data_IF_048752931135
#
_entry.id   IF_048752931135
#
_cell.length_a   1.000
_cell.length_b   1.000
_cell.length_c   1.000
_cell.angle_alpha   90.00
_cell.angle_beta   90.00
_cell.angle_gamma   90.00
#
_symmetry.space_group_name_H-M   'P 1'
#
loop_
_entity.id
_entity.type
_entity.pdbx_description
1 polymer ?
#
# COMPACT_ATOMS: atom_id res chain seq x y z
N UNK A 1 11.03 7.54 22.36
CA UNK A 1 10.87 6.72 21.75
C UNK A 1 11.87 6.67 20.74
N UNK A 2 12.17 5.13 20.24
CA UNK A 2 13.58 4.70 19.53
C UNK A 2 13.23 5.16 17.91
N UNK A 3 14.18 4.89 17.21
CA UNK A 3 13.85 5.02 16.09
C UNK A 3 13.16 4.59 15.13
N UNK A 4 12.98 3.17 15.05
CA UNK A 4 12.11 2.23 15.01
C UNK A 4 10.45 2.73 14.89
N UNK A 5 10.35 2.88 16.51
CA UNK A 5 8.85 3.88 16.78
C UNK A 5 8.55 4.75 16.31
N UNK A 6 9.37 5.84 15.73
CA UNK A 6 9.15 7.15 15.19
C UNK A 6 8.99 6.75 13.43
N UNK A 7 9.68 5.86 12.88
CA UNK A 7 9.22 5.31 11.69
C UNK A 7 7.92 4.62 11.24
N UNK A 8 7.49 3.86 12.46
CA UNK A 8 6.46 3.21 12.34
C UNK A 8 5.16 4.27 12.71
N UNK A 9 5.25 5.37 13.66
CA UNK A 9 4.63 6.26 14.30
C UNK A 9 4.51 7.12 12.79
N UNK A 10 5.09 7.10 12.19
CA UNK A 10 5.00 8.34 10.91
C UNK A 10 4.57 7.19 9.60
N UNK A 11 5.07 6.33 9.49
CA UNK A 11 4.09 5.43 8.10
C UNK A 11 2.79 4.99 8.67
N UNK A 12 2.17 4.66 9.73
CA UNK A 12 1.03 4.95 10.03
C UNK A 12 0.59 6.07 10.15
N UNK A 13 0.66 7.44 10.78
CA UNK A 13 0.29 8.66 10.42
C UNK A 13 -0.44 9.14 8.71
N UNK A 14 0.65 9.03 8.11
CA UNK A 14 0.37 9.06 6.83
C UNK A 14 -0.76 8.05 6.12
N UNK A 15 -0.66 6.75 6.56
CA UNK A 15 -1.63 5.90 6.32
C UNK A 15 -3.09 5.88 6.65
N UNK A 16 -3.06 7.01 7.74
CA UNK A 16 -4.54 7.47 8.53
C UNK A 16 -5.15 8.67 7.93
N UNK A 17 -4.39 9.31 7.11
CA UNK A 17 -4.40 11.07 6.30
C UNK A 17 -4.77 9.70 5.20
N UNK A 18 -4.15 8.72 4.48
CA UNK A 18 -4.69 8.09 2.99
C UNK A 18 -5.86 7.34 3.46
N UNK A 19 -6.16 6.55 4.74
CA UNK A 19 -7.32 6.23 4.76
C UNK A 19 -8.73 7.17 4.43
N UNK A 20 -8.49 8.12 4.98
CA UNK A 20 -9.58 9.20 5.45
C UNK A 20 -9.94 10.04 4.09
N UNK A 21 -8.19 10.04 3.34
CA UNK A 21 -9.28 10.72 2.02
C UNK A 21 -9.67 9.51 1.06
N UNK A 22 -9.30 8.46 0.83
CA UNK A 22 -10.08 7.55 0.01
C UNK A 22 -11.39 7.17 0.90
N UNK A 23 -11.30 6.88 1.64
CA UNK A 23 -12.92 6.72 2.39
C UNK A 23 -13.93 8.18 2.03
N UNK A 24 -13.34 8.84 2.26
CA UNK A 24 -14.42 10.71 2.24
C UNK A 24 -14.45 10.92 1.21
N UNK A 25 -13.44 11.05 0.31
CA UNK A 25 -13.32 11.76 -1.13
C UNK A 25 -13.45 10.95 -2.28
N UNK A 26 -13.06 9.79 -2.27
CA UNK A 26 -12.70 8.80 -3.62
C UNK A 26 -13.99 7.77 -3.57
N UNK A 27 -15.12 8.92 -4.30
CA UNK A 27 -16.16 7.84 -4.46
C UNK A 27 -16.48 6.32 -4.78
N UNK A 28 -16.65 5.88 -3.75
CA UNK A 28 -16.77 4.15 -4.17
C UNK A 28 -15.96 3.21 -3.98
N UNK A 29 -15.01 3.65 -2.69
CA UNK A 29 -14.08 2.73 -1.96
C UNK A 29 -15.00 2.39 -0.89
N UNK A 30 -15.17 1.12 -0.50
CA UNK A 30 -15.98 0.36 0.66
C UNK A 30 -14.48 0.79 2.20
N UNK A 31 -15.30 0.87 3.34
CA UNK A 31 -14.02 1.11 4.15
C UNK A 31 -12.65 0.21 4.44
N UNK A 32 -13.02 -0.82 3.46
CA UNK A 32 -11.96 -2.20 3.80
C UNK A 32 -10.79 -1.79 2.59
N UNK A 33 -11.61 -1.45 1.54
CA UNK A 33 -10.54 -0.97 0.11
C UNK A 33 -9.93 0.03 0.45
N UNK A 34 -10.30 1.01 1.19
CA UNK A 34 -9.71 2.58 1.62
C UNK A 34 -8.46 1.97 2.83
N UNK A 35 -9.07 1.02 3.40
CA UNK A 35 -7.83 0.70 4.35
C UNK A 35 -6.88 -0.55 3.87
N UNK A 36 -6.91 -1.17 2.96
CA UNK A 36 -6.09 -1.79 2.14
C UNK A 36 -4.87 -0.61 1.71
N UNK A 37 -5.64 0.16 0.82
CA UNK A 37 -5.35 1.82 0.31
C UNK A 37 -3.83 1.95 1.34
N UNK A 38 -4.47 2.31 2.37
CA UNK A 38 -3.74 2.82 3.83
C UNK A 38 -2.64 2.00 3.97
N UNK A 39 -2.90 0.93 3.87
CA UNK A 39 -1.59 0.00 4.46
C UNK A 39 -0.63 0.07 4.00
N UNK A 40 -0.93 0.22 2.14
CA UNK A 40 0.11 0.08 1.28
C UNK A 40 0.35 1.18 1.03
N UNK A 41 0.25 2.33 1.51
CA UNK A 41 -0.08 4.06 0.99
C UNK A 41 0.96 4.20 -0.23
N UNK A 42 2.17 3.75 0.27
CA UNK A 42 3.40 4.28 -0.81
C UNK A 42 3.32 4.16 -2.19
N UNK A 43 3.04 2.43 -1.96
CA UNK A 43 2.78 1.98 -3.57
C UNK A 43 1.38 2.69 -4.31
N UNK A 44 0.55 3.51 -3.36
CA UNK A 44 -0.24 4.36 -4.33
C UNK A 44 -0.41 5.81 -4.17
N UNK A 45 0.76 6.45 -3.53
CA UNK A 45 1.18 7.60 -3.79
C UNK A 45 2.24 8.13 -5.16
N UNK A 46 3.31 6.48 -4.95
CA UNK A 46 4.51 6.73 -5.98
C UNK A 46 4.37 5.59 -6.86
N UNK A 47 4.05 5.73 -8.03
CA UNK A 47 3.10 4.98 -9.43
C UNK A 47 4.40 4.20 -9.51
N UNK A 48 5.81 4.16 -9.81
CA UNK A 48 7.12 3.55 -9.79
C UNK A 48 7.05 2.17 -8.70
N UNK A 49 6.95 2.91 -7.68
CA UNK A 49 6.76 2.05 -6.70
C UNK A 49 5.75 1.00 -6.60
N UNK A 50 4.66 1.21 -6.97
CA UNK A 50 3.47 0.23 -7.33
C UNK A 50 3.83 -0.31 -8.34
N UNK A 51 4.19 -0.15 -9.62
CA UNK A 51 5.03 -0.96 -10.79
C UNK A 51 5.89 -1.77 -10.25
N UNK A 52 7.06 -1.13 -9.70
CA UNK A 52 8.15 -2.04 -9.51
C UNK A 52 7.92 -3.40 -8.45
N UNK A 53 6.56 -3.44 -7.33
CA UNK A 53 6.51 -4.11 -6.24
C UNK A 53 5.43 -5.14 -7.61
N UNK A 54 4.19 -4.32 -8.54
CA UNK A 54 4.01 -5.38 -9.48
C UNK A 54 4.44 -6.42 -10.58
N UNK A 55 5.40 -5.57 -10.91
CA UNK A 55 6.47 -6.52 -11.78
C UNK A 55 7.52 -7.50 -11.02
N UNK A 56 7.41 -7.35 -9.61
CA UNK A 56 8.07 -8.34 -8.80
C UNK A 56 7.13 -9.51 -8.64
N UNK A 57 5.86 -9.22 -8.28
CA UNK A 57 4.66 -10.02 -8.14
C UNK A 57 4.55 -11.07 -9.33
N UNK A 58 4.50 -10.18 -10.69
CA UNK A 58 4.47 -10.85 -11.63
C UNK A 58 4.93 -11.91 -12.14
N UNK A 59 6.32 -11.06 -11.99
CA UNK A 59 7.64 -12.67 -12.03
C UNK A 59 7.43 -13.96 -11.38
N UNK A 60 7.00 -13.50 -10.02
CA UNK A 60 7.17 -14.59 -9.21
C UNK A 60 5.74 -15.29 -9.31
N UNK A 61 4.78 -15.23 -9.77
CA UNK A 61 3.62 -15.91 -9.79
C UNK A 61 3.84 -17.28 -11.30
N UNK A 62 4.57 -16.01 -12.47
CA UNK A 62 5.07 -17.11 -13.71
C UNK A 62 6.07 -18.14 -13.31
N UNK A 63 7.24 -17.66 -12.45
CA UNK A 63 7.86 -18.60 -12.03
C UNK A 63 7.58 -19.55 -11.52
N UNK A 64 6.53 -19.00 -10.22
CA UNK A 64 5.48 -20.55 -9.34
C UNK A 64 4.89 -21.29 -10.68
N UNK A 65 3.95 -20.61 -11.18
CA UNK A 65 3.44 -21.81 -12.26
C UNK A 65 4.01 -22.51 -13.20
N UNK A 66 5.43 -21.92 -13.80
CA UNK A 66 6.15 -22.76 -14.40
C UNK A 66 6.74 -24.09 -13.89
N UNK A 67 7.28 -23.57 -12.83
CA UNK A 67 7.66 -24.98 -11.94
C UNK A 67 7.20 -25.60 -11.32
N UNK A 68 5.67 -25.81 -11.35
CA UNK A 68 4.68 -26.05 -10.78
C UNK A 68 4.17 -27.46 -11.51
#
# INVERSE_FOLDING_TARGET
MTLKAKLIAGYGGVGVLVLLYQWVFVSGASFGVAFGKALVWPAVIFPALGGFIGAILLIAILVAIYLA
#
